data_IF_539670741540
#
_entry.id   IF_539670741540
#
_cell.length_a   1.000
_cell.length_b   1.000
_cell.length_c   1.000
_cell.angle_alpha   90.00
_cell.angle_beta   90.00
_cell.angle_gamma   90.00
#
_symmetry.space_group_name_H-M   'P 1'
#
loop_
_entity.id
_entity.type
_entity.pdbx_description
1 polymer ?
#
# COMPACT_ATOMS: atom_id res chain seq x y z
N UNK A 1 -10.00 -23.72 -3.74
CA UNK A 1 -10.78 -24.20 -2.61
C UNK A 1 -9.65 -24.18 -1.78
N UNK A 2 -9.47 -23.10 -0.12
CA UNK A 2 -8.59 -23.57 0.54
C UNK A 2 -8.59 -24.65 1.43
N UNK A 3 -7.32 -24.88 1.76
CA UNK A 3 -7.49 -26.37 2.42
C UNK A 3 -8.34 -25.86 3.91
N UNK A 4 -8.81 -27.19 4.73
CA UNK A 4 -9.40 -27.36 5.72
C UNK A 4 -8.26 -26.64 6.73
N UNK A 5 -7.04 -26.70 7.08
CA UNK A 5 -5.90 -26.78 7.61
C UNK A 5 -5.56 -25.11 7.97
N UNK A 6 -5.68 -24.68 6.53
CA UNK A 6 -5.70 -23.19 6.02
C UNK A 6 -6.75 -22.27 6.16
N UNK A 7 -8.47 -22.84 6.72
CA UNK A 7 -9.36 -22.18 6.98
C UNK A 7 -9.45 -21.71 8.50
N UNK A 8 -8.41 -23.03 8.89
CA UNK A 8 -8.31 -23.47 10.40
C UNK A 8 -7.18 -22.24 11.06
N UNK A 9 -6.61 -21.97 10.05
CA UNK A 9 -5.56 -20.54 10.85
C UNK A 9 -6.02 -19.38 10.25
N UNK A 10 -6.94 -19.24 9.15
CA UNK A 10 -7.57 -18.10 8.93
C UNK A 10 -8.47 -17.71 9.83
N UNK A 11 -8.77 -18.45 10.55
CA UNK A 11 -10.09 -18.07 11.61
C UNK A 11 -9.69 -17.47 13.02
N UNK A 12 -8.01 -18.45 13.32
CA UNK A 12 -7.47 -18.00 14.36
C UNK A 12 -7.27 -16.57 14.04
N UNK A 13 -6.29 -16.43 13.02
CA UNK A 13 -5.82 -14.85 12.72
C UNK A 13 -6.92 -13.85 12.47
N UNK A 14 -8.23 -14.12 12.59
CA UNK A 14 -9.30 -13.06 11.97
C UNK A 14 -9.54 -13.02 13.36
N UNK A 15 -9.53 -13.68 14.77
CA UNK A 15 -9.90 -13.98 15.97
C UNK A 15 -8.94 -13.04 17.27
N UNK A 16 -7.21 -13.41 16.52
CA UNK A 16 -6.44 -12.33 17.22
C UNK A 16 -6.17 -10.70 16.78
N UNK A 17 -5.79 -10.97 15.40
CA UNK A 17 -5.67 -10.24 14.56
C UNK A 17 -6.29 -8.47 15.00
N UNK A 18 -6.53 -8.51 15.88
CA UNK A 18 -6.73 -6.71 16.38
C UNK A 18 -6.13 -5.83 17.15
N UNK A 19 -5.43 -6.23 17.93
CA UNK A 19 -4.48 -6.12 18.80
C UNK A 19 -2.88 -5.95 18.66
N UNK A 20 -2.55 -4.75 17.31
CA UNK A 20 -1.34 -4.64 17.17
C UNK A 20 -0.49 -3.61 17.46
N UNK A 21 -0.90 -2.48 18.09
CA UNK A 21 -0.18 -1.57 18.56
C UNK A 21 0.80 -1.63 19.44
N UNK A 22 1.98 -2.07 19.41
CA UNK A 22 2.89 -2.11 20.09
C UNK A 22 4.80 -2.47 19.84
N UNK A 23 5.17 -3.12 18.36
CA UNK A 23 6.13 -3.32 18.27
C UNK A 23 6.91 -2.58 17.70
N UNK A 24 7.47 -2.59 19.15
CA UNK A 24 8.92 -1.53 19.02
C UNK A 24 9.94 -1.21 17.88
N UNK A 25 10.48 -2.33 16.89
CA UNK A 25 10.80 -2.66 16.05
C UNK A 25 9.81 -1.56 15.03
N UNK A 26 8.73 -1.14 14.94
CA UNK A 26 8.16 -0.40 13.95
C UNK A 26 7.72 1.27 13.85
N UNK A 27 7.94 1.73 12.71
CA UNK A 27 8.05 3.33 13.03
C UNK A 27 6.49 3.77 12.85
N UNK A 28 5.85 4.64 13.38
CA UNK A 28 4.44 5.11 13.79
C UNK A 28 4.55 6.19 12.52
N UNK A 29 3.58 5.90 11.53
CA UNK A 29 3.17 6.87 10.56
C UNK A 29 2.09 7.37 10.34
N UNK A 30 1.36 6.76 11.14
CA UNK A 30 -0.24 7.18 11.57
C UNK A 30 -1.31 8.73 11.14
N UNK A 31 0.01 9.24 11.56
CA UNK A 31 -0.10 10.71 11.20
C UNK A 31 -0.13 11.43 9.78
N UNK A 32 0.72 10.53 9.21
CA UNK A 32 0.99 11.18 7.43
C UNK A 32 0.03 10.92 7.20
N UNK A 33 -0.35 11.91 5.75
CA UNK A 33 -1.09 11.84 4.74
C UNK A 33 -0.99 10.88 3.36
N UNK A 34 -1.31 9.65 4.13
CA UNK A 34 -1.15 8.12 3.14
C UNK A 34 -2.22 8.28 2.58
N UNK A 35 -2.15 7.77 1.02
CA UNK A 35 -3.56 7.58 0.33
C UNK A 35 -3.29 6.29 -0.70
N UNK A 36 -3.61 5.57 -1.07
CA UNK A 36 -4.04 4.58 -2.04
C UNK A 36 -4.85 5.28 -3.60
N UNK A 37 -4.13 4.50 -4.87
CA UNK A 37 -4.61 4.96 -6.06
C UNK A 37 -5.28 3.25 -6.82
N UNK A 38 -5.93 2.93 -7.02
CA UNK A 38 -6.69 2.06 -7.39
C UNK A 38 -8.00 2.21 -8.55
N UNK A 39 -8.54 1.33 -9.21
CA UNK A 39 -9.84 0.94 -9.80
C UNK A 39 -10.56 1.71 -8.54
N UNK A 40 -11.60 2.70 -8.51
CA UNK A 40 -12.68 2.62 -8.03
C UNK A 40 -13.28 1.17 -7.01
N UNK A 41 -13.27 0.10 -7.56
CA UNK A 41 -14.07 -0.75 -6.98
C UNK A 41 -13.29 -1.72 -6.43
N UNK A 42 -11.87 -1.54 -6.35
CA UNK A 42 -10.94 -2.29 -5.50
C UNK A 42 -10.91 -2.37 -4.40
N UNK A 43 -10.57 -3.64 -3.70
CA UNK A 43 -10.67 -3.76 -1.90
C UNK A 43 -9.61 -4.29 -1.48
N UNK A 44 -8.76 -4.75 -2.23
CA UNK A 44 -7.02 -5.68 -2.19
C UNK A 44 -6.39 -4.25 -2.47
N UNK A 45 -5.80 -3.18 -1.26
CA UNK A 45 -5.08 -2.47 -1.31
C UNK A 45 -4.32 -2.47 -1.02
N UNK A 46 -3.09 -3.26 -1.82
CA UNK A 46 -1.97 -3.56 -1.10
C UNK A 46 -0.34 -2.70 -1.42
N UNK A 47 -0.32 -1.58 -2.01
CA UNK A 47 0.46 -0.38 -1.39
C UNK A 47 -0.60 0.86 -1.55
N UNK A 48 0.52 1.55 -0.76
CA UNK A 48 -0.04 3.33 -0.54
C UNK A 48 1.60 4.26 -0.88
N UNK A 49 0.97 5.60 -1.21
CA UNK A 49 2.06 6.58 -1.51
C UNK A 49 1.74 7.49 -0.38
N UNK A 50 3.25 8.71 0.13
CA UNK A 50 2.87 9.52 0.58
C UNK A 50 3.80 10.28 -0.16
N UNK A 51 3.66 11.73 0.13
CA UNK A 51 4.27 12.83 -0.17
C UNK A 51 4.63 13.75 0.81
N UNK A 52 6.22 14.41 1.27
CA UNK A 52 6.17 15.46 2.10
C UNK A 52 7.57 16.08 1.59
N UNK A 53 7.32 17.42 1.28
CA UNK A 53 7.71 18.45 1.22
C UNK A 53 8.71 18.75 2.37
N UNK A 54 9.87 18.54 2.26
CA UNK A 54 10.40 19.18 3.88
C UNK A 54 11.62 20.24 3.50
N UNK A 55 12.67 21.13 3.97
CA UNK A 55 13.37 22.50 3.50
C UNK A 55 13.93 22.38 2.26
N UNK A 56 14.69 21.36 2.43
CA UNK A 56 15.35 21.20 0.84
C UNK A 56 15.32 20.01 0.08
N UNK A 57 14.31 19.11 0.52
CA UNK A 57 14.19 17.83 -0.15
C UNK A 57 12.50 17.49 -0.33
N UNK A 58 12.37 16.42 -1.33
CA UNK A 58 11.17 15.96 -1.19
C UNK A 58 11.44 14.79 -0.06
N UNK A 59 10.72 13.86 0.19
CA UNK A 59 10.30 12.34 0.74
C UNK A 59 9.05 11.93 -0.32
N UNK A 60 8.96 10.67 -0.75
CA UNK A 60 8.35 10.10 -1.38
C UNK A 60 8.22 8.65 -0.21
N UNK A 61 7.27 8.07 0.08
CA UNK A 61 7.16 6.95 0.63
C UNK A 61 5.98 5.69 -0.12
N UNK A 62 6.21 5.13 -0.58
CA UNK A 62 5.83 3.61 -0.79
C UNK A 62 5.41 2.98 0.27
N UNK A 63 4.46 2.67 0.37
CA UNK A 63 3.91 1.64 1.63
C UNK A 63 3.20 0.30 1.01
N UNK A 64 3.93 -0.68 1.22
CA UNK A 64 3.67 -1.74 0.75
C UNK A 64 2.53 -2.82 2.12
N UNK A 65 1.88 -3.35 1.96
CA UNK A 65 0.99 -4.02 3.33
C UNK A 65 2.24 -5.34 3.69
N UNK A 66 2.09 -5.37 5.01
CA UNK A 66 3.22 -6.39 5.57
C UNK A 66 2.49 -7.81 6.21
N UNK A 67 2.59 -8.86 4.73
CA UNK A 67 1.67 -9.97 4.87
C UNK A 67 2.24 -10.86 6.13
N UNK A 68 4.01 -10.77 6.05
CA UNK A 68 5.01 -11.39 7.31
C UNK A 68 4.51 -11.01 8.17
N UNK A 69 3.71 -10.33 8.75
CA UNK A 69 3.38 -9.56 10.37
C UNK A 69 2.19 -10.54 10.43
N UNK A 70 1.20 -11.09 10.06
CA UNK A 70 0.58 -12.16 9.69
C UNK A 70 0.54 -13.51 9.60
N UNK A 71 1.28 -14.03 8.60
CA UNK A 71 2.24 -14.83 8.01
C UNK A 71 2.93 -15.65 8.23
N UNK A 72 2.86 -16.38 9.18
CA UNK A 72 4.30 -16.98 9.95
C UNK A 72 4.32 -18.14 8.53
N UNK A 73 6.29 -18.12 8.87
CA UNK A 73 6.72 -19.47 7.13
C UNK A 73 6.41 -20.04 8.35
N UNK A 74 6.38 -21.37 7.04
CA UNK A 74 5.92 -22.73 6.77
C UNK A 74 4.83 -22.98 7.76
N UNK A 75 3.71 -21.81 7.99
CA UNK A 75 1.94 -22.11 8.40
C UNK A 75 1.03 -22.68 7.14
N UNK A 76 -0.20 -22.87 7.54
CA UNK A 76 -0.65 -23.55 6.17
C UNK A 76 -1.19 -22.87 5.58
N UNK A 77 -1.05 -21.27 5.67
CA UNK A 77 -1.58 -20.22 4.86
C UNK A 77 -0.34 -19.65 3.84
N UNK A 78 0.94 -19.92 4.36
CA UNK A 78 1.92 -19.68 4.05
C UNK A 78 2.12 -20.99 2.49
N UNK A 79 2.32 -22.05 3.35
CA UNK A 79 2.34 -23.41 1.98
C UNK A 79 0.98 -23.29 1.18
N UNK A 80 0.21 -22.79 1.77
CA UNK A 80 -0.89 -22.81 0.08
C UNK A 80 -1.09 -21.90 -0.38
N UNK A 81 -0.37 -20.50 0.04
CA UNK A 81 0.52 -19.08 -0.74
C UNK A 81 1.17 -19.44 -1.83
N UNK A 82 2.52 -20.62 -1.16
CA UNK A 82 3.39 -20.87 -1.94
C UNK A 82 2.66 -21.78 -3.15
N UNK A 83 2.04 -22.45 -3.17
CA UNK A 83 1.78 -23.57 -3.81
C UNK A 83 0.48 -22.59 -5.06
N UNK A 84 0.15 -21.73 -4.50
CA UNK A 84 -0.56 -20.85 -5.64
C UNK A 84 0.47 -19.72 -6.30
N UNK A 85 1.27 -19.64 -5.71
CA UNK A 85 2.15 -18.53 -6.20
C UNK A 85 1.91 -17.45 -6.80
N UNK A 86 0.78 -17.31 -6.89
CA UNK A 86 0.35 -15.84 -7.68
C UNK A 86 -1.44 -15.76 -7.97
N UNK A 87 -2.17 -14.66 -7.37
CA UNK A 87 -3.52 -14.17 -8.01
C UNK A 87 -3.56 -14.36 -9.29
N UNK A 88 -4.49 -15.43 -9.74
CA UNK A 88 -5.11 -15.44 -11.58
C UNK A 88 -6.49 -14.71 -11.18
N UNK A 89 -6.46 -13.82 -12.26
CA UNK A 89 -7.48 -12.93 -11.98
C UNK A 89 -8.26 -13.54 -13.73
N UNK A 90 -9.39 -14.48 -13.55
CA UNK A 90 -9.64 -14.53 -15.11
C UNK A 90 -10.63 -13.27 -15.71
N UNK A 91 -11.11 -13.82 -16.82
CA UNK A 91 -11.67 -13.01 -17.69
C UNK A 91 -13.26 -12.30 -16.96
N UNK A 92 -14.04 -11.61 -17.07
CA UNK A 92 -15.19 -11.49 -16.92
C UNK A 92 -16.71 -12.04 -16.61
N UNK A 93 -16.98 -12.25 -15.33
CA UNK A 93 -17.25 -13.20 -14.58
C UNK A 93 -17.11 -14.37 -13.79
N UNK A 94 -15.56 -13.98 -13.33
CA UNK A 94 -15.21 -15.38 -12.98
C UNK A 94 -14.89 -14.53 -11.80
N UNK A 95 -14.46 -14.85 -10.64
CA UNK A 95 -13.86 -14.50 -9.29
C UNK A 95 -12.42 -14.49 -9.42
N UNK A 96 -11.81 -13.65 -9.09
CA UNK A 96 -10.08 -14.48 -8.57
C UNK A 96 -9.68 -15.10 -7.90
N UNK A 97 -8.69 -16.07 -8.76
CA UNK A 97 -7.92 -17.23 -7.51
C UNK A 97 -6.70 -17.11 -7.13
N UNK A 98 -7.62 -16.37 -5.70
CA UNK A 98 -6.34 -15.45 -5.35
C UNK A 98 -5.28 -16.47 -4.28
N UNK A 99 -4.06 -15.68 -4.03
CA UNK A 99 -3.10 -16.86 -3.90
C UNK A 99 -3.33 -15.78 -2.36
N UNK A 100 -3.73 -15.53 -2.00
CA UNK A 100 -4.19 -15.46 -0.35
C UNK A 100 -5.46 -15.85 -0.03
N UNK A 101 -6.01 -16.16 1.26
CA UNK A 101 -7.25 -16.19 1.74
C UNK A 101 -8.36 -14.87 2.13
N UNK A 102 -9.36 -14.52 0.69
CA UNK A 102 -10.16 -13.10 0.84
C UNK A 102 -10.45 -12.84 2.18
N UNK A 103 -10.67 -13.55 3.51
CA UNK A 103 -11.17 -12.81 4.43
C UNK A 103 -9.82 -12.02 5.33
N UNK A 104 -8.54 -12.57 4.97
CA UNK A 104 -7.51 -12.02 5.69
C UNK A 104 -6.80 -10.74 4.29
N UNK A 105 -7.22 -10.83 3.20
CA UNK A 105 -7.05 -9.63 2.33
C UNK A 105 -7.64 -8.65 2.88
N UNK A 106 -9.14 -8.40 2.94
CA UNK A 106 -9.81 -7.68 3.28
C UNK A 106 -9.84 -7.12 5.00
N UNK A 107 -9.79 -7.97 5.88
CA UNK A 107 -9.72 -7.58 7.36
C UNK A 107 -8.05 -7.01 7.49
N UNK A 108 -7.58 -7.53 7.23
CA UNK A 108 -6.05 -7.54 7.89
C UNK A 108 -4.89 -6.83 7.18
N UNK A 109 -5.43 -7.18 5.60
CA UNK A 109 -3.68 -6.57 4.85
C UNK A 109 -4.44 -5.65 4.04
N UNK A 110 -5.21 -5.00 3.26
CA UNK A 110 -5.61 -4.28 1.96
C UNK A 110 -5.56 -2.86 3.14
N UNK A 111 -5.44 -1.99 2.59
CA UNK A 111 -4.52 -0.64 2.85
C UNK A 111 -5.70 0.71 3.08
N UNK A 112 -7.33 0.02 3.23
CA UNK A 112 -7.83 0.79 3.42
C UNK A 112 -8.27 2.30 4.49
N UNK A 113 -8.82 2.98 4.08
CA UNK A 113 -8.93 4.45 4.75
C UNK A 113 -9.06 4.37 5.98
N UNK A 114 -8.91 4.72 7.21
CA UNK A 114 -9.26 4.84 8.44
C UNK A 114 -8.58 3.76 9.48
N UNK A 115 -8.27 3.12 8.63
CA UNK A 115 -7.70 1.70 9.24
C UNK A 115 -6.09 1.70 9.62
N UNK A 116 -5.48 1.46 10.89
CA UNK A 116 -4.23 1.14 11.01
C UNK A 116 -3.52 -0.05 10.87
N UNK A 117 -2.50 -0.43 9.65
CA UNK A 117 -2.15 -1.49 8.86
C UNK A 117 -0.48 -1.86 9.40
N UNK A 118 0.11 -2.70 9.44
CA UNK A 118 1.15 -3.20 9.47
C UNK A 118 1.83 -3.29 7.70
N UNK A 119 3.10 -2.31 7.93
CA UNK A 119 3.32 -2.31 6.15
C UNK A 119 4.88 -2.27 6.44
N UNK A 120 5.26 -2.69 4.98
CA UNK A 120 7.25 -2.13 4.69
C UNK A 120 7.06 -1.16 4.16
N UNK A 121 7.45 0.11 4.35
CA UNK A 121 7.80 1.62 3.92
C UNK A 121 8.41 2.03 3.48
N UNK A 122 8.80 2.29 2.28
CA UNK A 122 10.63 2.44 1.44
C UNK A 122 10.66 4.13 1.16
N UNK A 123 10.88 4.68 1.68
CA UNK A 123 11.38 6.30 1.49
C UNK A 123 12.40 6.74 0.48
N UNK A 124 12.24 7.20 -0.30
CA UNK A 124 12.81 7.69 -1.57
C UNK A 124 13.13 9.55 -1.22
N UNK A 125 14.20 9.73 -0.99
CA UNK A 125 14.55 11.15 -0.57
C UNK A 125 15.26 11.71 -1.76
N UNK A 126 14.65 13.13 -2.11
CA UNK A 126 14.95 13.58 -3.71
C UNK A 126 15.46 15.14 -3.08
N UNK A 127 16.45 15.86 -4.12
CA UNK A 127 16.62 17.00 -4.39
C UNK A 127 15.33 17.73 -4.86
N UNK A 128 15.48 19.13 -4.23
CA UNK A 128 14.76 19.83 -5.13
C UNK A 128 15.08 20.16 -6.67
N UNK A 129 15.86 19.56 -7.37
CA UNK A 129 16.29 19.39 -8.63
C UNK A 129 15.77 17.37 -9.09
N UNK A 130 15.07 16.99 -7.91
CA UNK A 130 14.42 16.09 -8.14
C UNK A 130 15.53 14.54 -8.27
N UNK A 131 16.74 15.12 -8.32
CA UNK A 131 17.71 14.04 -7.83
C UNK A 131 17.38 12.95 -6.57
N UNK A 132 17.27 11.85 -7.30
CA UNK A 132 16.88 10.89 -6.25
C UNK A 132 18.41 10.97 -5.03
N UNK A 133 18.77 10.97 -3.79
CA UNK A 133 19.71 11.48 -2.86
C UNK A 133 20.14 9.94 -1.78
N UNK A 134 18.33 9.52 -1.60
CA UNK A 134 18.67 8.55 -0.60
C UNK A 134 17.90 7.33 -0.26
N UNK A 135 17.62 5.93 -0.47
CA UNK A 135 16.34 5.28 0.11
C UNK A 135 16.70 4.25 1.02
N UNK A 136 15.75 4.53 1.81
CA UNK A 136 15.24 3.62 3.27
C UNK A 136 14.50 2.75 3.43
N UNK A 137 14.15 1.66 3.84
CA UNK A 137 13.21 0.76 3.83
C UNK A 137 13.15 0.57 5.61
N UNK A 138 11.75 0.77 5.90
CA UNK A 138 11.55 0.42 7.15
C UNK A 138 10.21 -0.22 7.79
N UNK A 139 10.31 -1.35 8.30
CA UNK A 139 8.62 -1.98 9.09
C UNK A 139 8.09 -0.63 9.20
N UNK A 140 6.82 -0.61 9.39
CA UNK A 140 6.05 0.66 10.06
C UNK A 140 5.00 0.21 10.37
N UNK A 141 4.07 1.43 10.95
CA UNK A 141 2.58 1.19 10.78
C UNK A 141 2.23 2.66 10.11
N UNK A 142 1.03 1.99 9.26
CA UNK A 142 0.27 3.14 8.63
C UNK A 142 -0.96 3.58 8.97
N UNK A 143 -1.97 4.46 8.38
CA UNK A 143 -3.28 4.81 8.60
C UNK A 143 -3.77 5.14 7.10
N UNK A 144 -3.68 4.44 6.20
CA UNK A 144 -4.21 5.44 5.16
C UNK A 144 -5.25 6.48 5.14
N UNK A 145 -5.52 7.63 4.29
CA UNK A 145 -6.07 8.45 4.80
C UNK A 145 -7.18 8.68 3.85
N UNK A 146 -6.90 8.15 2.60
CA UNK A 146 -7.74 8.29 1.36
C UNK A 146 -7.23 6.91 0.65
N UNK A 147 -8.53 6.61 -0.28
CA UNK A 147 -8.51 5.81 -1.40
C UNK A 147 -8.93 6.69 -2.79
N UNK A 148 -8.15 6.84 -3.59
CA UNK A 148 -7.58 7.58 -4.95
C UNK A 148 -8.41 6.41 -5.93
N UNK A 149 -9.21 7.04 -6.84
CA UNK A 149 -9.11 6.69 -8.47
C UNK A 149 -8.17 6.67 -9.36
N UNK A 150 -7.97 6.27 -9.96
CA UNK A 150 -7.12 6.82 -11.32
C UNK A 150 -7.44 8.06 -12.16
N UNK A 151 -8.73 7.60 -11.99
CA UNK A 151 -9.71 8.72 -12.38
C UNK A 151 -9.26 10.14 -12.01
N UNK A 152 -9.71 10.20 -10.60
CA UNK A 152 -9.76 11.10 -9.97
C UNK A 152 -8.30 11.74 -10.13
N UNK A 153 -7.06 10.95 -9.57
CA UNK A 153 -6.09 11.58 -9.77
C UNK A 153 -5.22 12.24 -10.96
N UNK A 154 -6.29 11.81 -12.47
CA UNK A 154 -5.72 12.56 -13.48
C UNK A 154 -6.50 13.57 -13.63
N UNK A 155 -7.82 13.61 -12.74
CA UNK A 155 -8.36 15.06 -13.04
C UNK A 155 -7.93 16.14 -12.36
N UNK A 156 -6.72 15.86 -11.22
CA UNK A 156 -5.80 16.68 -10.13
C UNK A 156 -4.82 17.31 -10.98
N UNK A 157 -4.35 15.72 -12.02
CA UNK A 157 -3.02 16.28 -12.75
C UNK A 157 -3.24 16.68 -13.99
N UNK A 158 -4.66 17.27 -14.65
CA UNK A 158 -5.17 17.75 -15.64
C UNK A 158 -5.29 19.22 -14.90
N UNK A 159 -5.68 19.71 -13.81
CA UNK A 159 -5.82 20.63 -13.11
C UNK A 159 -7.26 20.73 -13.38
N UNK A 160 -8.26 19.78 -13.21
CA UNK A 160 -9.88 20.04 -13.51
C UNK A 160 -10.16 20.03 -12.01
N UNK A 161 -11.28 20.90 -11.97
CA UNK A 161 -12.12 21.07 -10.69
C UNK A 161 -12.27 20.09 -9.86
N UNK A 162 -12.07 20.09 -8.75
CA UNK A 162 -11.93 18.82 -7.82
C UNK A 162 -12.09 19.40 -6.45
N UNK A 163 -12.80 18.29 -5.58
CA UNK A 163 -13.41 18.74 -4.25
C UNK A 163 -12.41 18.18 -3.08
N UNK A 164 -11.26 18.01 -3.27
CA UNK A 164 -10.23 17.51 -2.81
C UNK A 164 -9.13 19.00 -2.33
N UNK A 165 -8.70 18.95 -1.04
CA UNK A 165 -8.16 19.60 -0.51
C UNK A 165 -6.48 20.45 -1.32
N UNK A 166 -6.12 21.56 -1.38
CA UNK A 166 -5.11 21.81 -2.41
C UNK A 166 -4.17 21.52 -1.93
N UNK A 167 -3.52 21.29 -0.40
CA UNK A 167 -2.22 20.17 0.06
C UNK A 167 -2.35 18.63 -0.85
N UNK A 168 -3.11 18.18 -0.83
CA UNK A 168 -3.81 16.97 -1.46
C UNK A 168 -3.42 17.05 -2.99
N UNK A 169 -3.87 17.77 -4.06
CA UNK A 169 -3.43 18.39 -5.24
C UNK A 169 -2.11 18.35 -5.26
N UNK A 170 -1.86 19.40 -4.48
CA UNK A 170 -0.04 20.01 -4.83
C UNK A 170 0.50 18.59 -4.76
N UNK A 171 0.54 17.80 -3.46
CA UNK A 171 1.14 16.35 -3.07
C UNK A 171 1.71 15.49 -4.20
N UNK A 172 0.07 15.09 -5.21
CA UNK A 172 -0.24 14.49 -6.24
C UNK A 172 0.83 15.15 -7.46
N UNK A 173 -0.24 16.20 -7.51
CA UNK A 173 1.82 17.30 -8.79
C UNK A 173 3.31 16.75 -8.34
N UNK A 174 3.75 17.06 -7.44
CA UNK A 174 4.82 17.09 -6.87
C UNK A 174 5.61 15.32 -7.33
N UNK A 175 4.18 14.14 -6.80
CA UNK A 175 4.73 12.77 -7.25
C UNK A 175 4.56 12.68 -8.82
N UNK A 176 3.90 13.43 -9.24
CA UNK A 176 3.75 12.99 -11.14
C UNK A 176 4.90 13.57 -11.30
N UNK A 177 5.56 14.91 -11.30
CA UNK A 177 6.77 15.14 -12.08
C UNK A 177 8.13 14.97 -11.36
N UNK A 178 8.26 14.60 -10.49
CA UNK A 178 8.98 13.48 -9.82
C UNK A 178 9.18 12.34 -10.54
N UNK A 179 8.01 11.28 -10.89
CA UNK A 179 7.67 9.91 -11.37
C UNK A 179 8.38 10.23 -13.01
N UNK A 180 7.27 11.43 -13.42
CA UNK A 180 7.96 11.84 -15.12
C UNK A 180 9.08 12.05 -15.28
N UNK A 181 10.02 12.69 -14.18
CA UNK A 181 11.64 12.97 -14.43
C UNK A 181 12.33 11.56 -14.40
N UNK A 182 11.70 10.61 -13.47
CA UNK A 182 12.72 9.44 -13.30
C UNK A 182 12.35 8.10 -14.30
N UNK A 183 11.62 8.53 -15.05
CA UNK A 183 11.15 8.04 -16.29
C UNK A 183 11.86 8.16 -17.34
N UNK A 184 12.12 9.59 -17.10
CA UNK A 184 12.97 10.24 -18.47
C UNK A 184 14.37 10.25 -18.75
N UNK A 185 15.24 9.31 -17.42
CA UNK A 185 16.25 9.17 -17.29
C UNK A 185 16.26 7.49 -18.21
N UNK A 186 17.42 7.20 -18.85
CA UNK A 186 17.57 6.51 -19.76
C UNK A 186 18.07 5.03 -18.54
N UNK A 187 17.23 4.24 -18.90
CA UNK A 187 17.66 2.64 -18.33
C UNK A 187 19.24 2.40 -18.20
N UNK A 188 20.13 2.65 -17.33
CA UNK A 188 21.26 2.80 -17.42
C UNK A 188 21.69 0.66 -17.38
#
# INVERSE_FOLDING_TARGET
MYTQDTIGDVNRLLESGKSFLCEKDRIDLTSLEIFTIDPSNAKDLDDALSMEELDDTYRVGVHITDVTFYVEKDSHIDIEAYERATTFYPGKCMNPHNMLPSPLIKMLFSLIPGEVRPSISIFFTFDKKEVLLNTQIRKSYIKSTKQLSYREVQNIILNKETTFPDSLCKQIHDLFYIAKKQRSKPIG
#
